data_IF_016286776338
#
_entry.id   IF_016286776338
#
_cell.length_a   1.000
_cell.length_b   1.000
_cell.length_c   1.000
_cell.angle_alpha   90.00
_cell.angle_beta   90.00
_cell.angle_gamma   90.00
#
_symmetry.space_group_name_H-M   'P 1'
#
loop_
_entity.id
_entity.type
_entity.pdbx_description
1 polymer ?
#
# COMPACT_ATOMS: atom_id res chain seq x y z
N UNK A 1 -12.20 13.12 46.15
CA UNK A 1 -11.33 13.52 44.60
C UNK A 1 -12.76 13.38 43.39
N UNK A 2 -13.23 13.97 42.55
CA UNK A 2 -13.59 14.30 41.75
C UNK A 2 -13.38 13.34 40.64
N UNK A 3 -13.90 11.94 40.41
CA UNK A 3 -13.45 11.15 39.36
C UNK A 3 -13.97 11.94 37.77
N UNK A 4 -14.68 12.57 38.06
CA UNK A 4 -15.17 13.69 36.80
C UNK A 4 -13.93 13.76 34.93
N UNK A 5 -12.83 14.17 35.82
CA UNK A 5 -11.79 14.94 35.15
C UNK A 5 -10.99 13.73 34.24
N UNK A 6 -11.21 12.77 35.04
CA UNK A 6 -10.20 11.45 34.46
C UNK A 6 -11.01 11.06 33.68
N UNK A 7 -12.92 10.48 33.94
CA UNK A 7 -13.64 10.31 32.82
C UNK A 7 -13.44 10.55 31.89
N UNK A 8 -13.54 12.14 31.72
CA UNK A 8 -14.07 12.86 30.78
C UNK A 8 -12.47 12.39 29.40
N UNK A 9 -11.35 13.30 30.54
CA UNK A 9 -10.25 12.53 29.55
C UNK A 9 -9.90 11.56 29.05
N UNK A 10 -10.39 9.91 29.26
CA UNK A 10 -10.50 8.84 28.94
C UNK A 10 -11.32 8.24 27.66
N UNK A 11 -12.28 9.67 28.02
CA UNK A 11 -13.96 9.70 26.52
C UNK A 11 -13.30 10.24 25.71
N UNK A 12 -12.55 11.21 25.82
CA UNK A 12 -11.90 11.86 24.43
C UNK A 12 -10.33 10.82 24.07
N UNK A 13 -9.83 10.05 24.74
CA UNK A 13 -8.88 9.07 24.11
C UNK A 13 -9.40 8.73 23.24
N UNK A 14 -10.92 7.60 24.17
CA UNK A 14 -11.44 6.51 23.68
C UNK A 14 -12.30 7.12 22.03
N UNK A 15 -12.48 8.05 22.06
CA UNK A 15 -13.17 8.80 20.85
C UNK A 15 -11.82 9.11 20.09
N UNK A 16 -10.90 9.99 20.03
CA UNK A 16 -9.30 10.66 19.25
C UNK A 16 -9.01 8.72 18.61
N UNK A 17 -9.04 7.42 19.53
CA UNK A 17 -8.40 6.23 19.36
C UNK A 17 -9.67 5.56 17.85
N UNK A 18 -10.81 5.78 18.35
CA UNK A 18 -11.54 5.69 17.50
C UNK A 18 -11.72 6.27 16.19
N UNK A 19 -11.12 7.68 15.77
CA UNK A 19 -10.72 8.50 14.85
C UNK A 19 -9.79 7.84 13.96
N UNK A 20 -8.81 7.66 14.96
CA UNK A 20 -7.76 7.32 14.11
C UNK A 20 -7.63 5.99 13.60
N UNK A 21 -8.14 5.17 14.62
CA UNK A 21 -8.83 3.56 13.70
C UNK A 21 -9.65 3.59 12.38
N UNK A 22 -10.65 4.63 12.31
CA UNK A 22 -11.83 4.88 11.33
C UNK A 22 -10.77 5.33 9.89
N UNK A 23 -9.52 6.15 10.32
CA UNK A 23 -8.86 7.27 9.27
C UNK A 23 -7.72 5.61 8.79
N UNK A 24 -7.01 4.98 10.06
CA UNK A 24 -6.17 4.00 8.99
C UNK A 24 -6.84 2.84 8.79
N UNK A 25 -8.54 2.58 8.48
CA UNK A 25 -8.86 1.30 8.10
C UNK A 25 -9.19 2.60 6.81
N UNK A 26 -10.00 3.09 6.42
CA UNK A 26 -10.14 3.95 5.14
C UNK A 26 -8.80 4.22 4.52
N UNK A 27 -7.74 4.56 5.01
CA UNK A 27 -6.52 4.92 4.46
C UNK A 27 -5.80 3.36 3.82
N UNK A 28 -5.62 2.02 4.98
CA UNK A 28 -5.78 0.99 4.72
C UNK A 28 -6.45 -0.17 2.94
N UNK A 29 -7.77 0.60 3.24
CA UNK A 29 -8.95 0.09 2.42
C UNK A 29 -8.39 0.42 0.82
N UNK A 30 -8.55 1.98 0.63
CA UNK A 30 -7.89 2.83 -0.35
C UNK A 30 -6.78 2.48 -1.09
N UNK A 31 -5.89 1.95 0.01
CA UNK A 31 -3.99 1.92 -0.29
C UNK A 31 -4.26 0.83 -1.38
N UNK A 32 -4.69 -0.39 -0.54
CA UNK A 32 -5.45 -1.96 -0.77
C UNK A 32 -5.61 -1.93 -2.33
N UNK A 33 -7.14 -1.38 -2.15
CA UNK A 33 -7.95 -1.73 -3.45
C UNK A 33 -6.95 -0.36 -4.58
N UNK A 34 -6.53 0.53 -4.48
CA UNK A 34 -5.73 1.23 -5.31
C UNK A 34 -4.60 0.64 -6.20
N UNK A 35 -3.66 -0.21 -5.32
CA UNK A 35 -2.75 -0.86 -5.49
C UNK A 35 -3.59 -2.35 -6.12
N UNK A 36 -4.23 -2.91 -5.82
CA UNK A 36 -5.24 -4.09 -6.38
C UNK A 36 -5.46 -3.68 -7.75
N UNK A 37 -6.16 -2.90 -7.47
CA UNK A 37 -6.68 -2.11 -9.32
C UNK A 37 -5.61 -1.94 -10.04
N UNK A 38 -4.29 -1.24 -9.49
CA UNK A 38 -3.37 -1.33 -10.80
C UNK A 38 -2.83 -2.27 -10.96
N UNK A 39 -2.52 -3.55 -9.99
CA UNK A 39 -2.04 -5.00 -10.71
C UNK A 39 -2.66 -5.82 -11.60
N UNK A 40 -4.59 -5.47 -11.10
CA UNK A 40 -5.14 -6.64 -11.83
C UNK A 40 -5.71 -5.54 -13.52
N UNK A 41 -5.40 -4.04 -13.41
CA UNK A 41 -5.54 -3.73 -15.01
C UNK A 41 -4.15 -3.91 -15.94
N UNK A 42 -2.97 -3.79 -15.25
CA UNK A 42 -1.69 -4.42 -15.54
C UNK A 42 -2.15 -5.47 -16.08
N UNK A 43 -2.60 -6.59 -15.30
CA UNK A 43 -2.27 -8.01 -15.92
C UNK A 43 -3.16 -8.07 -16.93
N UNK A 44 -4.34 -7.28 -16.88
CA UNK A 44 -5.79 -7.46 -18.11
C UNK A 44 -4.80 -7.12 -19.58
N UNK A 45 -4.18 -5.90 -19.43
CA UNK A 45 -3.90 -4.74 -20.46
C UNK A 45 -2.91 -5.73 -21.04
N UNK A 46 -1.63 -6.52 -20.35
CA UNK A 46 -0.43 -7.31 -20.73
C UNK A 46 -1.31 -8.36 -21.82
N UNK A 47 -2.15 -9.04 -21.20
CA UNK A 47 -3.12 -9.95 -21.40
C UNK A 47 -3.85 -9.67 -22.68
N UNK A 48 -4.64 -8.62 -23.41
CA UNK A 48 -5.38 -8.00 -24.24
C UNK A 48 -4.30 -7.64 -24.99
N UNK A 49 -2.79 -7.37 -24.99
CA UNK A 49 -1.98 -7.36 -25.84
C UNK A 49 -1.23 -8.43 -26.46
N UNK A 50 -1.11 -9.36 -25.51
CA UNK A 50 -0.74 -10.83 -26.21
C UNK A 50 -1.60 -11.66 -26.83
N UNK A 51 -2.59 -11.44 -27.05
CA UNK A 51 -3.82 -11.80 -27.30
C UNK A 51 -3.67 -10.92 -29.18
N UNK A 52 -3.80 -9.89 -28.84
CA UNK A 52 -3.44 -8.63 -30.41
C UNK A 52 -2.49 -9.58 -31.21
N UNK A 53 -1.10 -9.37 -30.19
CA UNK A 53 0.10 -10.29 -31.26
C UNK A 53 0.13 -11.15 -31.55
N UNK A 54 -0.68 -11.95 -30.65
CA UNK A 54 -1.05 -13.28 -31.36
C UNK A 54 -1.96 -13.67 -32.42
N UNK A 55 -2.66 -12.47 -32.56
CA UNK A 55 -3.66 -12.02 -33.72
C UNK A 55 -3.07 -12.10 -35.10
N UNK A 56 -2.45 -11.05 -34.79
CA UNK A 56 -1.20 -10.52 -36.05
C UNK A 56 -0.30 -10.85 -36.62
N UNK A 57 0.58 -12.23 -35.38
CA UNK A 57 1.35 -13.34 -35.52
C UNK A 57 0.91 -14.08 -36.82
N UNK A 58 -0.45 -14.85 -36.85
CA UNK A 58 -1.12 -15.21 -38.01
C UNK A 58 -0.50 -14.60 -39.48
N UNK A 59 -0.50 -13.34 -39.20
CA UNK A 59 -1.00 -12.08 -40.41
C UNK A 59 0.23 -11.43 -41.14
N UNK A 60 1.60 -11.60 -40.38
CA UNK A 60 2.96 -11.47 -40.08
C UNK A 60 3.71 -11.90 -39.19
N UNK A 61 3.65 -13.32 -39.92
CA UNK A 61 4.64 -14.58 -39.40
C UNK A 61 6.39 -14.06 -39.13
N UNK A 62 6.78 -13.41 -39.96
CA UNK A 62 8.18 -12.56 -40.05
C UNK A 62 7.99 -11.59 -39.72
N UNK A 63 7.31 -10.67 -39.40
CA UNK A 63 7.75 -9.62 -38.28
C UNK A 63 8.86 -9.47 -36.83
N UNK A 64 9.96 -9.08 -36.98
CA UNK A 64 10.33 -9.12 -35.87
C UNK A 64 10.11 -7.74 -34.96
N UNK A 65 9.43 -7.34 -35.30
CA UNK A 65 8.96 -6.21 -34.22
C UNK A 65 7.35 -6.88 -33.46
N UNK A 66 6.78 -7.33 -34.37
CA UNK A 66 5.46 -8.23 -33.54
C UNK A 66 5.77 -9.19 -32.54
N UNK A 67 7.52 -9.80 -32.61
CA UNK A 67 7.81 -11.02 -32.05
C UNK A 67 8.71 -10.83 -30.58
N UNK A 68 8.95 -9.40 -30.53
CA UNK A 68 9.59 -8.38 -29.80
C UNK A 68 9.17 -7.52 -28.81
N UNK A 69 7.44 -7.57 -29.21
CA UNK A 69 6.41 -6.65 -28.96
C UNK A 69 5.62 -8.07 -27.66
N UNK A 70 5.41 -9.43 -28.50
CA UNK A 70 4.64 -10.38 -27.90
C UNK A 70 5.88 -10.81 -26.65
N UNK A 71 7.17 -10.59 -26.51
CA UNK A 71 7.92 -10.59 -25.64
C UNK A 71 8.09 -9.77 -24.88
N UNK A 72 8.02 -8.44 -24.89
CA UNK A 72 7.47 -7.76 -23.61
C UNK A 72 6.27 -8.08 -23.34
N UNK A 73 5.07 -8.07 -23.70
CA UNK A 73 3.75 -8.07 -23.18
C UNK A 73 3.64 -9.57 -22.48
N UNK A 74 4.48 -10.37 -22.71
CA UNK A 74 4.25 -11.28 -21.93
C UNK A 74 5.18 -11.14 -21.02
N UNK A 75 6.19 -10.65 -20.54
CA UNK A 75 6.72 -10.18 -19.61
C UNK A 75 6.13 -9.48 -18.09
N UNK A 76 6.04 -8.30 -19.07
CA UNK A 76 4.48 -7.43 -18.34
C UNK A 76 3.78 -8.19 -17.82
N UNK A 77 3.29 -9.74 -18.73
CA UNK A 77 1.75 -10.10 -17.71
C UNK A 77 2.61 -10.49 -16.44
N UNK A 78 3.71 -11.99 -16.93
CA UNK A 78 3.75 -12.42 -15.82
C UNK A 78 4.36 -11.87 -14.64
N UNK A 79 5.34 -10.63 -14.85
CA UNK A 79 5.90 -9.85 -13.42
C UNK A 79 4.41 -8.88 -13.14
N UNK A 80 2.93 -8.70 -13.33
CA UNK A 80 2.13 -8.02 -12.82
C UNK A 80 1.96 -9.38 -12.36
N UNK A 81 1.71 -10.49 -12.87
CA UNK A 81 1.09 -11.38 -12.21
C UNK A 81 1.63 -11.67 -11.02
N UNK A 82 3.25 -11.70 -10.97
CA UNK A 82 3.97 -11.79 -9.84
C UNK A 82 3.65 -10.78 -8.98
N UNK A 83 3.41 -9.40 -9.14
CA UNK A 83 3.32 -8.35 -7.97
C UNK A 83 1.94 -8.49 -7.71
N UNK A 84 1.28 -8.92 -8.13
CA UNK A 84 -0.21 -9.08 -7.83
C UNK A 84 -0.56 -10.29 -6.42
N UNK A 85 0.20 -11.58 -6.91
CA UNK A 85 0.24 -12.41 -6.14
C UNK A 85 0.97 -12.13 -4.37
N UNK A 86 2.33 -11.62 -4.98
CA UNK A 86 3.31 -10.80 -3.44
C UNK A 86 2.61 -9.68 -3.08
N UNK A 87 1.65 -8.92 -3.04
CA UNK A 87 0.97 -7.99 -3.19
C UNK A 87 -0.58 -8.67 -2.28
N UNK A 88 -1.25 -9.54 -2.44
CA UNK A 88 -1.98 -10.89 -1.56
C UNK A 88 -1.61 -11.73 -0.92
N UNK A 89 -0.34 -12.14 -0.85
CA UNK A 89 0.20 -12.69 0.52
C UNK A 89 0.65 -11.83 1.38
N UNK A 90 1.60 -10.89 1.20
CA UNK A 90 1.89 -9.73 1.82
C UNK A 90 0.79 -8.56 2.84
N UNK A 91 -0.21 -8.57 1.93
CA UNK A 91 -1.50 -7.54 2.03
C UNK A 91 -1.63 -7.57 3.77
N UNK A 92 -2.23 -9.10 4.02
CA UNK A 92 -2.68 -9.43 5.54
C UNK A 92 -1.45 -9.19 6.25
N UNK A 93 -0.52 -9.68 6.40
CA UNK A 93 0.58 -9.29 7.27
C UNK A 93 1.15 -7.80 6.94
N UNK A 94 1.49 -7.28 6.38
CA UNK A 94 1.32 -5.50 6.68
C UNK A 94 0.16 -4.52 7.55
N UNK A 95 -1.15 -5.06 6.90
CA UNK A 95 -2.19 -4.64 7.26
C UNK A 95 -2.07 -5.29 9.25
N UNK A 96 -1.73 -6.12 9.44
CA UNK A 96 -1.29 -6.99 10.65
C UNK A 96 -0.97 -5.91 11.53
N UNK A 97 0.72 -5.26 10.86
CA UNK A 97 1.55 -4.67 11.40
C UNK A 97 1.33 -3.44 12.16
N UNK A 98 0.88 -2.77 10.76
CA UNK A 98 -0.06 -1.37 11.50
C UNK A 98 -1.20 -1.31 12.33
N UNK A 99 -2.05 -2.29 12.39
CA UNK A 99 -2.84 -2.11 13.02
C UNK A 99 -1.98 -2.82 14.92
N UNK A 100 -1.04 -3.56 15.00
CA UNK A 100 -0.62 -4.20 16.00
C UNK A 100 0.41 -2.72 16.47
N UNK A 101 0.96 -2.27 16.30
CA UNK A 101 1.48 -0.97 16.20
C UNK A 101 0.60 -0.11 16.50
N UNK A 102 -0.19 0.18 16.06
CA UNK A 102 -1.47 1.44 16.96
C UNK A 102 -1.87 0.78 18.07
N UNK A 103 -2.06 -0.31 18.77
CA UNK A 103 -2.46 -0.99 19.48
C UNK A 103 -1.74 -1.03 20.44
N UNK A 104 -0.05 -1.00 20.22
CA UNK A 104 1.05 -1.36 21.31
C UNK A 104 0.81 0.18 21.30
N UNK A 105 1.15 1.73 20.38
CA UNK A 105 0.94 2.97 20.98
C UNK A 105 -0.04 3.31 21.89
N UNK A 106 -1.21 2.84 21.74
CA UNK A 106 -2.69 3.15 22.38
C UNK A 106 -2.24 2.84 23.99
N UNK A 107 -2.20 1.21 23.96
CA UNK A 107 -1.31 0.97 25.59
C UNK A 107 -0.01 1.35 26.14
N UNK A 108 0.52 1.64 25.40
CA UNK A 108 1.40 2.67 25.90
C UNK A 108 0.81 4.63 26.32
N UNK A 109 -0.15 5.14 25.23
CA UNK A 109 -0.73 6.21 25.62
C UNK A 109 -1.35 6.07 27.42
N UNK A 110 -2.08 5.00 27.47
CA UNK A 110 -3.17 4.43 28.21
C UNK A 110 -2.05 4.59 29.55
N UNK A 111 -1.00 3.71 29.42
CA UNK A 111 -0.06 3.18 31.10
C UNK A 111 0.23 4.88 31.66
N UNK A 112 0.83 5.75 30.36
CA UNK A 112 1.51 7.21 30.71
C UNK A 112 0.14 7.79 31.84
N UNK A 113 -0.75 7.53 31.03
CA UNK A 113 -2.04 8.25 32.06
C UNK A 113 -2.59 7.86 33.05
N UNK A 114 -2.34 6.36 33.63
CA UNK A 114 -2.47 5.67 34.50
C UNK A 114 -1.48 6.21 35.41
N UNK A 115 -0.20 6.15 34.74
CA UNK A 115 0.84 6.95 35.78
C UNK A 115 1.12 8.01 36.19
N UNK A 116 0.19 9.25 35.41
CA UNK A 116 0.17 10.32 35.48
C UNK A 116 -0.78 10.84 37.24
N UNK A 117 -2.35 10.29 36.77
CA UNK A 117 -2.99 10.08 37.44
C UNK A 117 -2.81 9.52 39.07
N UNK A 118 -1.89 8.59 38.90
CA UNK A 118 -1.34 8.10 40.07
C UNK A 118 -0.39 8.44 40.82
N UNK A 119 -0.04 9.96 40.31
CA UNK A 119 0.73 10.68 40.76
C UNK A 119 2.54 9.87 40.94
N UNK A 120 2.70 8.88 39.58
CA UNK A 120 4.14 8.72 39.62
C UNK A 120 4.12 9.28 38.25
N UNK A 121 4.17 10.03 37.83
CA UNK A 121 4.76 10.79 36.34
C UNK A 121 4.08 12.60 36.74
N UNK A 122 4.82 13.16 36.26
CA UNK A 122 4.90 14.42 36.23
C UNK A 122 4.51 14.79 35.27
N UNK A 123 4.08 16.28 34.87
CA UNK A 123 3.66 16.61 33.31
C UNK A 123 4.68 16.92 32.34
N UNK A 124 5.51 17.45 32.51
CA UNK A 124 7.33 17.05 32.23
C UNK A 124 7.44 15.81 31.27
N UNK A 125 6.98 15.03 32.05
CA UNK A 125 7.10 13.44 31.71
C UNK A 125 6.20 13.30 30.56
N UNK A 126 5.08 13.51 30.53
CA UNK A 126 4.16 13.12 29.80
C UNK A 126 4.38 14.37 28.54
N UNK A 127 4.77 15.45 28.89
CA UNK A 127 5.54 15.97 27.40
C UNK A 127 6.46 15.70 26.64
N UNK A 128 7.42 14.95 27.01
CA UNK A 128 8.53 14.72 26.70
C UNK A 128 8.39 13.01 26.15
N UNK A 129 7.43 12.35 26.58
CA UNK A 129 6.46 11.24 25.84
C UNK A 129 6.02 11.46 24.87
N UNK A 130 4.67 12.57 24.35
CA UNK A 130 4.68 13.11 23.02
C UNK A 130 5.31 13.71 22.45
N UNK A 131 6.12 14.27 22.68
CA UNK A 131 7.52 14.90 21.57
C UNK A 131 8.14 14.23 21.47
N UNK A 132 8.53 13.05 21.73
CA UNK A 132 9.36 11.77 21.53
C UNK A 132 8.20 10.83 20.56
N UNK A 133 7.23 10.69 20.76
CA UNK A 133 6.18 9.61 19.89
C UNK A 133 5.36 10.25 19.06
N UNK A 134 6.01 11.55 17.95
CA UNK A 134 5.18 12.15 17.52
C UNK A 134 4.12 10.66 16.56
N UNK A 135 2.66 10.62 17.04
CA UNK A 135 1.65 10.19 16.29
C UNK A 135 1.23 10.15 15.05
N UNK A 136 2.82 9.61 14.16
CA UNK A 136 2.04 9.84 13.06
C UNK A 136 2.19 8.21 12.72
N UNK A 137 1.53 7.65 11.62
CA UNK A 137 1.21 6.58 10.72
C UNK A 137 2.73 6.41 10.10
N UNK A 138 3.14 5.85 10.24
CA UNK A 138 4.91 6.27 10.18
C UNK A 138 4.81 5.33 8.54
N UNK A 139 4.93 6.35 7.73
CA UNK A 139 5.61 6.14 6.26
C UNK A 139 6.37 4.91 5.70
N UNK A 140 6.98 4.13 6.42
CA UNK A 140 7.66 3.10 6.60
C UNK A 140 7.11 1.93 6.15
N UNK A 141 4.95 1.62 6.09
CA UNK A 141 4.36 0.85 5.96
C UNK A 141 3.95 0.70 4.72
N UNK A 142 3.97 2.11 4.16
CA UNK A 142 3.34 2.20 2.99
C UNK A 142 3.56 2.65 1.40
N UNK A 143 4.29 2.15 0.89
CA UNK A 143 4.70 2.09 -0.13
C UNK A 143 6.59 2.56 -0.15
N UNK A 144 7.54 1.52 -0.43
CA UNK A 144 8.92 1.38 -0.39
C UNK A 144 9.35 2.02 -1.95
N UNK A 145 10.21 2.78 -2.11
CA UNK A 145 10.13 3.17 -3.47
C UNK A 145 10.42 2.06 -4.17
N UNK A 146 10.78 1.08 -4.08
CA UNK A 146 11.11 -0.29 -4.50
C UNK A 146 9.80 -0.88 -5.06
N UNK A 147 8.72 -0.65 -4.68
CA UNK A 147 7.03 -0.97 -4.91
C UNK A 147 7.02 -0.22 -5.90
N UNK A 148 7.28 1.20 -5.92
CA UNK A 148 6.91 2.09 -7.15
C UNK A 148 7.79 1.89 -8.30
N UNK A 149 9.42 1.75 -8.14
CA UNK A 149 10.10 1.67 -9.01
C UNK A 149 10.10 0.18 -9.96
N UNK A 150 8.66 -0.94 -9.08
CA UNK A 150 8.46 -2.12 -10.29
C UNK A 150 7.30 -1.61 -11.00
N UNK A 151 6.66 -1.27 -10.76
CA UNK A 151 5.49 -0.43 -11.06
C UNK A 151 5.92 0.23 -12.31
N UNK A 152 6.40 1.19 -12.30
CA UNK A 152 7.00 1.71 -13.72
C UNK A 152 8.02 0.95 -14.15
N UNK A 153 8.87 -0.14 -13.84
CA UNK A 153 9.34 -1.14 -14.79
C UNK A 153 8.19 -1.62 -15.59
N UNK A 154 7.37 -2.39 -15.09
CA UNK A 154 5.97 -2.95 -15.58
C UNK A 154 5.50 -1.71 -16.85
N UNK A 155 5.11 -0.60 -16.27
CA UNK A 155 4.45 0.23 -17.42
C UNK A 155 5.01 0.69 -18.66
N UNK A 156 6.68 0.36 -18.67
CA UNK A 156 6.90 0.59 -19.47
C UNK A 156 7.75 -0.33 -20.73
N UNK A 157 7.65 -1.26 -20.03
CA UNK A 157 7.43 -2.45 -20.44
C UNK A 157 6.14 -2.91 -21.48
N UNK A 158 5.09 -2.65 -20.60
CA UNK A 158 3.60 -2.10 -21.73
C UNK A 158 3.80 -1.35 -22.83
N UNK A 159 4.64 -0.14 -22.21
CA UNK A 159 4.50 1.14 -23.61
C UNK A 159 5.31 0.56 -24.71
N UNK A 160 6.40 -0.40 -24.04
CA UNK A 160 7.27 -0.30 -25.26
C UNK A 160 6.47 -1.62 -26.24
N UNK A 161 5.78 -2.54 -25.43
CA UNK A 161 5.11 -3.62 -26.25
C UNK A 161 4.15 -3.15 -27.59
N UNK A 162 3.31 -1.88 -26.63
CA UNK A 162 1.99 -1.16 -27.66
C UNK A 162 2.87 -0.28 -28.79
N UNK A 163 3.93 0.51 -28.37
CA UNK A 163 4.48 1.00 -29.72
C UNK A 163 4.96 -0.08 -30.57
N UNK A 164 5.44 -1.12 -30.55
CA UNK A 164 6.44 -1.82 -31.46
C UNK A 164 5.13 -2.40 -32.24
N UNK A 165 4.01 -2.25 -31.57
CA UNK A 165 2.55 -3.02 -32.34
C UNK A 165 2.05 -1.80 -33.42
N UNK A 166 2.66 -0.58 -32.85
CA UNK A 166 1.71 0.42 -33.45
C UNK A 166 2.92 0.83 -34.71
N UNK A 167 3.93 0.78 -34.82
CA UNK A 167 5.02 0.57 -35.45
C UNK A 167 5.08 -0.10 -37.08
N UNK A 168 4.01 -1.12 -36.85
CA UNK A 168 3.56 -2.12 -37.61
C UNK A 168 2.81 -1.91 -38.70
N UNK A 169 1.91 -0.32 -38.25
CA UNK A 169 0.85 -0.29 -39.30
C UNK A 169 1.24 1.40 -40.02
N UNK A 170 2.14 1.74 -39.70
CA UNK A 170 3.43 3.03 -40.56
C UNK A 170 4.28 2.43 -41.20
#
# INVERSE_FOLDING_TARGET
>A
MTLEPIEKHLEAIAQKRKDLFIRSLNFVDNYYNNSRNYYLVLLFLSFIIILADFSLFFSFEDDIFIRISLFFAAISFFFSLALYLNFLEKGSEKVGDIFGDLDFKYKQELNILRNFYAGRMNETDIRNFYLKNEIGVNKKYFGSSYEMALRWINFILLSLALILILFNFF
#
